data_IF_221914162004
#
_entry.id   IF_221914162004
#
_cell.length_a   1.000
_cell.length_b   1.000
_cell.length_c   1.000
_cell.angle_alpha   90.00
_cell.angle_beta   90.00
_cell.angle_gamma   90.00
#
_symmetry.space_group_name_H-M   'P 1'
#
loop_
_entity.id
_entity.type
_entity.pdbx_description
1 polymer ?
#
# COMPACT_ATOMS: atom_id res chain seq x y z
N UNK A 1 -5.12 -14.54 13.99
CA UNK A 1 -4.15 -14.56 13.21
C UNK A 1 -3.48 -15.93 12.23
N UNK A 2 -3.52 -17.23 13.32
CA UNK A 2 -2.65 -17.96 12.46
C UNK A 2 -3.71 -18.53 11.19
N UNK A 3 -4.72 -18.50 11.64
CA UNK A 3 -6.04 -19.44 10.64
C UNK A 3 -6.23 -18.57 9.27
N UNK A 4 -5.90 -17.30 8.98
CA UNK A 4 -6.17 -16.59 7.94
C UNK A 4 -4.59 -16.58 7.01
N UNK A 5 -3.40 -17.14 7.28
CA UNK A 5 -2.52 -17.23 7.27
C UNK A 5 -2.17 -18.16 6.53
N UNK A 6 -2.89 -19.40 7.01
CA UNK A 6 -2.93 -20.75 6.59
C UNK A 6 -3.69 -20.78 5.30
N UNK A 7 -4.90 -20.58 5.74
CA UNK A 7 -5.84 -20.37 4.43
C UNK A 7 -4.83 -19.23 2.90
N UNK A 8 -4.71 -18.15 2.85
CA UNK A 8 -3.59 -17.17 2.10
C UNK A 8 -2.54 -18.27 1.53
N UNK A 9 -1.77 -19.07 2.32
CA UNK A 9 -0.69 -19.94 1.55
C UNK A 9 -1.52 -20.73 1.18
N UNK A 10 -2.53 -21.11 1.44
CA UNK A 10 -3.52 -22.50 1.03
C UNK A 10 -3.79 -21.76 -0.40
N UNK A 11 -4.06 -20.60 -0.42
CA UNK A 11 -4.97 -19.99 -1.77
C UNK A 11 -3.91 -19.75 -3.13
N UNK A 12 -2.55 -19.55 -2.35
CA UNK A 12 -1.41 -19.00 -3.12
C UNK A 12 -0.74 -20.43 -3.65
N UNK A 13 -0.73 -21.32 -2.68
CA UNK A 13 -0.29 -22.94 -2.93
C UNK A 13 -1.56 -23.61 -4.27
N UNK A 14 -2.87 -23.02 -4.44
CA UNK A 14 -3.54 -23.82 -5.09
C UNK A 14 -3.27 -22.69 -6.26
N UNK A 15 -2.99 -21.74 -6.21
CA UNK A 15 -2.21 -21.09 -8.03
C UNK A 15 -1.17 -21.50 -8.70
N UNK A 16 -0.43 -22.16 -7.97
CA UNK A 16 0.76 -23.23 -8.11
C UNK A 16 0.89 -24.37 -8.63
N UNK A 17 -0.37 -25.49 -8.02
CA UNK A 17 -0.97 -26.62 -7.87
C UNK A 17 -1.17 -26.90 -9.37
N UNK A 18 -2.11 -25.51 -10.35
CA UNK A 18 -2.14 -25.67 -11.51
C UNK A 18 -0.86 -25.59 -12.59
N UNK A 19 -0.38 -25.18 -12.61
CA UNK A 19 0.63 -25.40 -13.17
C UNK A 19 1.38 -26.58 -13.59
N UNK A 20 1.01 -27.12 -12.24
CA UNK A 20 2.46 -28.11 -11.51
C UNK A 20 1.29 -29.84 -12.29
N UNK A 21 0.04 -29.69 -11.69
CA UNK A 21 -0.78 -30.64 -12.50
C UNK A 21 -1.00 -30.76 -14.25
N UNK A 22 -0.97 -29.21 -14.60
CA UNK A 22 -1.05 -29.28 -15.71
C UNK A 22 0.40 -30.12 -16.39
N UNK A 23 1.68 -29.67 -16.23
CA UNK A 23 3.52 -30.22 -16.55
C UNK A 23 2.84 -32.14 -16.14
N UNK A 24 2.92 -32.16 -14.97
CA UNK A 24 2.45 -33.65 -14.48
C UNK A 24 0.90 -34.67 -15.52
N UNK A 25 0.33 -34.13 -16.13
CA UNK A 25 -0.83 -34.57 -17.19
C UNK A 25 -0.46 -34.36 -18.49
N UNK A 26 0.93 -33.93 -18.65
CA UNK A 26 1.81 -33.97 -19.95
C UNK A 26 1.34 -32.66 -20.74
N UNK A 27 0.71 -31.62 -20.23
CA UNK A 27 0.48 -30.76 -21.14
C UNK A 27 0.83 -29.83 -21.86
N UNK A 28 1.40 -29.73 -23.41
CA UNK A 28 2.34 -28.93 -23.63
C UNK A 28 2.28 -27.48 -23.37
N UNK A 29 3.54 -26.89 -23.93
CA UNK A 29 3.79 -25.23 -23.97
C UNK A 29 2.58 -24.31 -23.81
N UNK A 30 1.59 -24.87 -24.79
CA UNK A 30 0.57 -23.72 -25.02
C UNK A 30 0.21 -23.15 -23.85
N UNK A 31 -0.40 -24.02 -22.48
CA UNK A 31 -0.62 -23.81 -21.50
C UNK A 31 0.18 -22.71 -20.31
N UNK A 32 1.42 -22.79 -20.84
CA UNK A 32 2.03 -21.41 -19.98
C UNK A 32 1.56 -19.82 -20.20
N UNK A 33 1.40 -19.06 -21.63
CA UNK A 33 0.69 -18.15 -21.35
C UNK A 33 -0.39 -18.19 -20.87
N UNK A 34 -1.27 -19.29 -20.85
CA UNK A 34 -2.66 -18.84 -20.14
C UNK A 34 -2.54 -18.66 -18.72
N UNK A 35 -1.54 -19.77 -18.09
CA UNK A 35 -1.40 -19.93 -16.36
C UNK A 35 -0.75 -18.34 -16.16
N UNK A 36 0.48 -17.93 -16.99
CA UNK A 36 0.77 -16.45 -17.29
C UNK A 36 -0.06 -15.70 -16.89
N UNK A 37 -0.98 -15.48 -18.04
CA UNK A 37 -2.57 -14.85 -17.65
C UNK A 37 -2.89 -14.42 -16.42
N UNK A 38 -3.27 -15.86 -15.51
CA UNK A 38 -4.23 -16.10 -14.60
C UNK A 38 -3.31 -15.50 -13.10
N UNK A 39 -1.66 -16.00 -13.31
CA UNK A 39 -0.79 -15.17 -12.32
C UNK A 39 -0.78 -14.20 -12.35
N UNK A 40 -0.50 -13.12 -13.52
CA UNK A 40 -0.65 -11.58 -13.85
C UNK A 40 -1.65 -10.71 -13.18
N UNK A 41 -2.99 -11.44 -13.76
CA UNK A 41 -4.08 -10.98 -12.97
C UNK A 41 -4.30 -10.91 -11.51
N UNK A 42 -4.24 -12.37 -10.97
CA UNK A 42 -3.95 -12.62 -9.52
C UNK A 42 -3.13 -11.60 -9.03
N UNK A 43 -1.74 -11.06 -9.43
CA UNK A 43 -0.84 -10.02 -9.20
C UNK A 43 -1.48 -8.37 -9.21
N UNK A 44 -2.28 -8.29 -9.89
CA UNK A 44 -3.20 -7.22 -10.49
C UNK A 44 -3.98 -7.02 -9.29
N UNK A 45 -4.56 -8.03 -9.03
CA UNK A 45 -5.70 -8.03 -7.91
C UNK A 45 -4.78 -7.86 -6.66
N UNK A 46 -3.95 -8.79 -6.59
CA UNK A 46 -3.30 -8.35 -5.33
C UNK A 46 -2.62 -7.44 -4.61
N UNK A 47 -2.04 -7.02 -5.72
CA UNK A 47 -0.84 -5.59 -5.86
C UNK A 47 -1.14 -4.37 -6.27
N UNK A 48 -2.04 -3.49 -6.46
CA UNK A 48 -2.70 -2.90 -7.15
C UNK A 48 -1.64 -1.45 -7.18
N UNK A 49 -0.99 -1.57 -6.03
CA UNK A 49 0.10 -0.95 -5.97
C UNK A 49 1.30 -0.32 -6.88
N UNK A 50 1.37 -1.89 -6.84
CA UNK A 50 2.56 -2.27 -8.04
C UNK A 50 2.16 -2.01 -9.77
N UNK A 51 0.78 -1.44 -9.94
CA UNK A 51 0.28 -1.00 -10.95
C UNK A 51 -0.12 0.40 -10.95
N UNK A 52 0.13 1.36 -12.22
CA UNK A 52 0.23 2.29 -12.78
C UNK A 52 -1.25 2.73 -12.71
N UNK A 53 -2.15 3.70 -11.74
CA UNK A 53 -3.35 3.86 -11.76
C UNK A 53 -3.43 5.40 -12.75
N UNK A 54 -2.93 5.86 -13.19
CA UNK A 54 -3.01 7.29 -13.77
C UNK A 54 -2.49 6.61 -15.43
N UNK A 55 -3.76 6.45 -16.20
CA UNK A 55 -3.74 5.87 -17.71
C UNK A 55 -1.99 6.75 -18.21
N UNK A 56 -1.54 8.20 -18.08
CA UNK A 56 -0.44 8.78 -18.29
C UNK A 56 0.52 8.32 -17.52
N UNK A 57 0.68 7.31 -16.79
CA UNK A 57 1.77 7.17 -16.35
C UNK A 57 2.17 5.71 -17.38
N UNK A 58 1.12 4.96 -17.75
CA UNK A 58 1.86 4.30 -18.94
C UNK A 58 2.71 4.75 -20.02
N UNK A 59 2.08 5.93 -20.13
CA UNK A 59 3.00 6.41 -21.60
C UNK A 59 4.55 6.32 -21.27
N UNK A 60 5.18 6.27 -19.93
CA UNK A 60 6.81 6.27 -19.72
C UNK A 60 7.15 4.83 -19.90
N UNK A 61 8.43 4.84 -20.35
CA UNK A 61 9.00 3.94 -21.06
C UNK A 61 9.84 2.89 -19.46
N UNK A 62 9.85 3.46 -18.48
CA UNK A 62 10.30 2.66 -17.37
C UNK A 62 9.22 1.72 -16.41
N UNK A 63 7.77 2.32 -16.76
CA UNK A 63 6.72 1.48 -16.55
C UNK A 63 6.63 0.50 -16.93
N UNK A 64 7.04 0.01 -18.36
CA UNK A 64 6.65 -0.76 -19.36
C UNK A 64 7.63 -2.04 -18.98
N UNK A 65 8.89 -1.20 -18.49
CA UNK A 65 10.61 -2.31 -17.95
C UNK A 65 9.46 -3.08 -16.92
N UNK A 66 9.24 -2.50 -15.75
CA UNK A 66 8.91 -2.70 -14.78
C UNK A 66 7.98 -4.11 -14.94
N UNK A 67 6.73 -3.59 -15.90
CA UNK A 67 5.16 -4.70 -15.60
C UNK A 67 5.89 -6.13 -16.74
N UNK A 68 6.99 -5.47 -17.90
CA UNK A 68 7.14 -6.45 -18.62
C UNK A 68 8.28 -7.46 -17.99
N UNK A 69 9.07 -7.02 -16.88
CA UNK A 69 10.01 -7.84 -16.28
C UNK A 69 8.83 -8.59 -15.12
N UNK A 70 8.15 -8.39 -14.32
CA UNK A 70 7.03 -8.75 -13.53
C UNK A 70 6.49 -9.54 -14.28
N UNK A 71 5.50 -9.77 -15.56
CA UNK A 71 5.00 -10.75 -16.42
C UNK A 71 6.34 -11.86 -16.64
N UNK A 72 7.28 -11.65 -17.23
CA UNK A 72 8.31 -12.16 -17.53
C UNK A 72 8.66 -13.38 -16.18
N UNK A 73 8.98 -12.55 -15.20
CA UNK A 73 9.21 -13.47 -13.92
C UNK A 73 8.26 -14.70 -13.74
N UNK A 74 6.71 -14.03 -13.72
CA UNK A 74 5.64 -15.16 -13.86
C UNK A 74 5.62 -16.54 -14.85
N UNK A 75 6.08 -15.62 -15.97
CA UNK A 75 6.28 -16.99 -17.23
C UNK A 75 7.19 -17.73 -16.79
N UNK A 76 8.34 -17.36 -16.20
CA UNK A 76 9.20 -18.26 -15.86
C UNK A 76 9.11 -19.39 -14.53
N UNK A 77 8.42 -18.41 -13.60
CA UNK A 77 8.13 -19.17 -12.70
C UNK A 77 7.03 -20.28 -13.13
N UNK A 78 5.63 -19.74 -13.55
CA UNK A 78 4.61 -20.90 -14.22
C UNK A 78 5.54 -22.10 -15.30
N UNK A 79 7.00 -21.54 -15.90
CA UNK A 79 7.55 -22.67 -17.10
C UNK A 79 8.26 -23.73 -16.16
N UNK A 80 8.60 -23.27 -15.00
CA UNK A 80 9.59 -24.09 -14.05
C UNK A 80 8.20 -24.84 -13.32
N UNK A 81 6.96 -24.33 -12.83
CA UNK A 81 5.91 -25.42 -12.01
C UNK A 81 5.91 -26.30 -13.12
N UNK A 82 5.78 -25.98 -14.86
CA UNK A 82 5.04 -27.53 -15.36
C UNK A 82 6.47 -28.20 -15.51
N UNK A 83 7.62 -27.76 -15.77
CA UNK A 83 8.67 -28.38 -15.91
C UNK A 83 8.79 -29.48 -14.86
N UNK A 84 8.76 -28.82 -13.26
CA UNK A 84 8.80 -29.71 -12.31
C UNK A 84 7.63 -31.00 -12.24
N UNK A 85 6.68 -30.46 -13.23
CA UNK A 85 5.48 -31.51 -12.70
C UNK A 85 5.77 -32.78 -14.07
N UNK A 86 6.39 -32.02 -15.18
CA UNK A 86 6.37 -32.89 -16.23
C UNK A 86 7.64 -33.97 -15.88
N UNK A 87 8.57 -33.63 -15.09
CA UNK A 87 10.02 -34.34 -14.76
C UNK A 87 9.06 -35.17 -13.74
N UNK A 88 8.47 -34.85 -13.07
CA UNK A 88 7.55 -35.89 -12.17
C UNK A 88 6.92 -37.22 -12.28
N UNK A 89 6.20 -36.69 -13.60
CA UNK A 89 5.62 -37.55 -14.68
C UNK A 89 6.46 -38.33 -15.18
N UNK A 90 7.54 -37.73 -15.74
CA UNK A 90 8.35 -38.67 -16.61
C UNK A 90 9.31 -39.86 -15.83
N UNK A 91 9.95 -39.81 -14.71
CA UNK A 91 10.36 -40.39 -13.55
C UNK A 91 9.39 -40.97 -13.03
N UNK A 92 7.74 -41.27 -12.69
CA UNK A 92 7.40 -41.94 -12.16
C UNK A 92 6.79 -43.11 -13.11
N UNK A 93 6.58 -42.68 -14.45
CA UNK A 93 5.92 -43.29 -15.50
C UNK A 93 4.38 -43.21 -15.39
N UNK A 94 3.94 -42.12 -14.78
CA UNK A 94 2.36 -41.96 -14.42
C UNK A 94 1.88 -41.54 -15.86
N UNK A 95 1.14 -41.98 -16.53
CA UNK A 95 0.25 -41.56 -17.36
C UNK A 95 -1.35 -40.99 -17.10
N UNK A 96 -0.89 -39.73 -15.93
CA UNK A 96 -2.65 -39.28 -15.49
C UNK A 96 -2.80 -37.97 -16.65
N UNK A 97 -3.86 -38.73 -17.22
CA UNK A 97 -4.66 -38.60 -18.27
C UNK A 97 -5.63 -37.32 -17.86
N UNK A 98 -5.69 -35.91 -17.21
CA UNK A 98 -6.30 -35.42 -16.72
C UNK A 98 -7.02 -34.63 -17.48
N UNK A 99 -8.49 -33.96 -17.57
CA UNK A 99 -8.88 -32.82 -18.60
C UNK A 99 -8.14 -31.67 -18.41
N UNK A 100 -7.38 -31.18 -19.42
CA UNK A 100 -7.07 -29.70 -19.33
C UNK A 100 -7.98 -28.85 -18.97
N UNK A 101 -9.19 -28.83 -18.20
CA UNK A 101 -10.06 -27.69 -17.45
C UNK A 101 -10.02 -27.88 -16.05
N UNK A 102 -9.24 -28.93 -16.01
CA UNK A 102 -8.66 -28.91 -14.42
C UNK A 102 -7.62 -28.13 -13.44
N UNK A 103 -6.70 -28.22 -13.91
CA UNK A 103 -5.69 -27.18 -13.91
C UNK A 103 -6.20 -25.92 -13.92
N UNK A 104 -7.11 -25.61 -14.48
CA UNK A 104 -7.13 -23.99 -14.90
C UNK A 104 -7.92 -23.37 -13.71
N UNK A 105 -9.35 -24.54 -13.60
CA UNK A 105 -10.22 -24.23 -12.33
C UNK A 105 -9.39 -24.20 -11.00
N UNK A 106 -8.32 -24.96 -10.70
CA UNK A 106 -7.76 -25.17 -9.46
C UNK A 106 -7.12 -23.35 -9.50
N UNK A 107 -6.55 -23.47 -10.47
CA UNK A 107 -5.54 -21.86 -10.29
C UNK A 107 -6.59 -20.73 -10.06
N UNK A 108 -7.39 -20.98 -10.76
CA UNK A 108 -8.16 -19.67 -11.44
C UNK A 108 -9.16 -19.58 -10.17
N UNK A 109 -9.90 -20.89 -8.88
CA UNK A 109 -9.83 -20.90 -7.88
C UNK A 109 -9.82 -20.11 -6.91
N UNK A 110 -8.15 -19.91 -7.11
CA UNK A 110 -7.30 -19.12 -6.25
C UNK A 110 -7.75 -18.04 -6.41
N UNK A 111 -8.15 -17.08 -6.57
CA UNK A 111 -8.55 -15.74 -7.48
C UNK A 111 -9.84 -15.33 -6.49
N UNK A 112 -11.25 -15.87 -6.84
CA UNK A 112 -11.87 -15.43 -5.68
C UNK A 112 -11.87 -16.13 -4.19
N UNK A 113 -11.33 -17.06 -4.05
CA UNK A 113 -10.46 -17.75 -2.22
C UNK A 113 -9.88 -16.68 -1.93
N UNK A 114 -8.60 -16.22 -2.62
CA UNK A 114 -8.06 -14.82 -2.40
C UNK A 114 -8.51 -14.00 -2.03
N UNK A 115 -9.54 -13.35 -2.94
CA UNK A 115 -10.59 -12.05 -2.35
C UNK A 115 -11.46 -12.18 -0.87
N UNK A 116 -11.87 -13.48 -1.20
CA UNK A 116 -13.16 -13.58 0.13
C UNK A 116 -12.94 -13.48 1.62
N UNK A 117 -10.86 -14.08 1.35
CA UNK A 117 -10.09 -13.80 2.70
C UNK A 117 -9.11 -12.97 2.33
N UNK A 118 -9.22 -11.84 1.91
CA UNK A 118 -8.33 -10.91 1.90
C UNK A 118 -9.36 -9.39 1.48
N UNK A 119 -8.98 -8.54 2.60
CA UNK A 119 -8.98 -7.23 1.82
C UNK A 119 -7.65 -6.47 1.82
N UNK A 120 -7.69 -5.78 0.64
CA UNK A 120 -6.65 -5.20 -0.36
C UNK A 120 -6.05 -4.07 0.44
N UNK A 121 -5.99 -3.52 1.81
CA UNK A 121 -6.01 -2.27 2.72
C UNK A 121 -4.72 -3.81 3.72
N UNK A 122 -4.46 -4.88 3.31
CA UNK A 122 -3.58 -5.43 4.52
C UNK A 122 -2.23 -5.89 3.73
N UNK A 123 -1.54 -5.27 2.80
CA UNK A 123 -0.67 -5.28 2.06
C UNK A 123 0.47 -5.52 2.43
N UNK A 124 0.85 -4.98 3.64
CA UNK A 124 2.08 -5.14 4.54
C UNK A 124 2.35 -6.17 5.40
N UNK A 125 1.28 -6.93 5.63
CA UNK A 125 1.41 -8.62 6.21
C UNK A 125 1.85 -9.52 5.28
N UNK A 126 1.34 -9.43 4.09
CA UNK A 126 2.06 -10.03 3.00
C UNK A 126 3.42 -10.01 2.96
N UNK A 127 3.97 -9.00 2.31
CA UNK A 127 5.60 -8.74 1.81
C UNK A 127 6.33 -8.79 3.06
N UNK A 128 6.09 -8.96 4.77
CA UNK A 128 6.72 -9.26 5.65
C UNK A 128 6.85 -10.78 5.93
N UNK A 129 5.78 -11.49 5.35
CA UNK A 129 5.70 -12.88 5.57
C UNK A 129 6.19 -13.84 4.04
N UNK A 130 6.02 -13.16 2.86
CA UNK A 130 7.07 -13.51 2.05
C UNK A 130 8.46 -13.42 1.97
N UNK A 131 8.82 -12.45 2.55
CA UNK A 131 10.35 -12.17 2.80
C UNK A 131 10.71 -12.95 4.15
N UNK A 132 10.14 -13.32 4.82
CA UNK A 132 10.36 -13.59 6.42
C UNK A 132 10.22 -15.60 5.11
N UNK A 133 9.65 -16.54 4.47
CA UNK A 133 9.82 -17.19 3.72
C UNK A 133 11.00 -17.34 2.93
N UNK A 134 11.23 -16.54 2.11
CA UNK A 134 12.16 -15.98 1.32
C UNK A 134 13.83 -16.11 1.97
N UNK A 135 13.96 -15.31 3.07
CA UNK A 135 15.10 -15.45 3.80
C UNK A 135 15.05 -16.47 4.37
N UNK A 136 14.45 -17.64 4.83
CA UNK A 136 14.57 -18.72 5.40
C UNK A 136 15.37 -19.82 3.94
N UNK A 137 15.02 -19.30 2.50
CA UNK A 137 15.59 -20.03 1.59
C UNK A 137 16.90 -19.37 1.21
N UNK A 138 16.93 -18.33 1.45
CA UNK A 138 18.35 -17.50 1.34
C UNK A 138 18.86 -16.79 -0.65
N UNK A 139 17.49 -16.76 -0.74
CA UNK A 139 17.02 -16.20 -2.17
C UNK A 139 17.23 -14.59 -1.63
N UNK A 140 17.43 -13.39 -2.74
CA UNK A 140 17.66 -11.89 -2.54
C UNK A 140 16.13 -11.64 -2.82
N UNK A 141 15.75 -11.17 -1.85
CA UNK A 141 14.44 -10.47 -1.92
C UNK A 141 13.55 -9.01 -2.10
N UNK A 142 12.95 -9.21 -2.52
CA UNK A 142 12.63 -7.16 -2.90
C UNK A 142 12.16 -6.70 -1.11
N UNK A 143 13.01 -5.95 -0.88
CA UNK A 143 13.12 -4.99 -0.11
C UNK A 143 12.52 -5.57 0.95
N UNK A 144 12.68 -5.93 2.24
CA UNK A 144 12.52 -6.07 3.81
C UNK A 144 11.60 -5.12 4.17
N UNK A 145 10.68 -5.41 5.07
CA UNK A 145 9.86 -4.39 5.69
C UNK A 145 10.91 -3.08 6.29
N UNK A 146 11.64 -4.17 6.93
CA UNK A 146 13.20 -2.95 6.95
C UNK A 146 13.82 -2.48 6.71
N UNK A 147 14.22 -2.95 5.49
CA UNK A 147 15.13 -2.01 4.68
C UNK A 147 13.99 -1.28 3.65
N UNK A 148 12.54 -1.25 3.23
CA UNK A 148 11.81 -0.48 3.11
C UNK A 148 11.94 0.93 4.10
N UNK A 149 11.74 0.57 4.95
CA UNK A 149 11.49 1.34 6.40
C UNK A 149 13.73 2.34 6.68
N UNK A 150 14.20 1.76 6.10
CA UNK A 150 15.75 1.84 6.30
C UNK A 150 15.63 3.22 4.73
N UNK A 151 15.43 2.56 3.53
CA UNK A 151 15.15 3.39 2.24
C UNK A 151 14.38 4.18 2.54
N UNK A 152 13.22 4.82 3.43
CA UNK A 152 12.42 5.61 3.42
C UNK A 152 13.20 6.61 4.38
N UNK A 153 14.04 6.50 5.20
CA UNK A 153 14.66 6.98 6.41
C UNK A 153 15.38 7.82 5.68
N UNK A 154 16.57 6.73 4.77
CA UNK A 154 17.03 7.50 4.07
C UNK A 154 17.27 8.44 2.99
N UNK A 155 15.85 8.36 2.56
CA UNK A 155 15.50 9.15 0.89
C UNK A 155 14.42 10.38 2.01
N UNK A 156 14.53 10.62 3.46
CA UNK A 156 13.46 11.38 3.95
C UNK A 156 14.75 12.31 4.62
N UNK A 157 16.04 11.66 4.91
CA UNK A 157 16.86 12.27 5.59
C UNK A 157 17.54 13.74 4.84
N UNK A 158 17.16 13.77 3.76
CA UNK A 158 17.65 15.09 3.02
C UNK A 158 16.91 16.02 2.85
N UNK A 159 15.51 15.83 3.62
CA UNK A 159 14.58 16.86 3.97
C UNK A 159 14.69 17.85 5.54
N UNK A 160 15.67 16.62 6.05
CA UNK A 160 16.13 17.43 7.45
C UNK A 160 17.00 18.78 6.76
N UNK A 161 17.98 18.77 5.77
CA UNK A 161 18.84 19.61 5.56
C UNK A 161 18.06 21.01 4.61
N UNK A 162 16.71 20.70 4.24
CA UNK A 162 16.08 21.66 3.49
C UNK A 162 15.90 23.30 4.70
N UNK A 163 16.53 24.50 3.67
CA UNK A 163 16.05 25.71 4.62
C UNK A 163 14.41 25.92 5.14
N UNK A 164 14.58 26.43 6.03
CA UNK A 164 13.33 26.67 6.88
C UNK A 164 12.53 27.75 5.90
N UNK A 165 12.57 28.43 5.13
CA UNK A 165 12.24 28.98 4.06
C UNK A 165 11.39 28.21 2.88
N UNK A 166 11.52 26.94 2.72
CA UNK A 166 11.38 26.35 1.61
C UNK A 166 9.91 25.77 1.65
N UNK A 167 9.50 26.15 0.29
CA UNK A 167 8.01 26.51 0.41
C UNK A 167 7.52 25.20 0.08
N UNK A 168 5.93 24.83 0.93
CA UNK A 168 5.24 23.53 0.99
C UNK A 168 5.37 23.08 -0.81
N UNK A 169 4.85 23.96 -2.15
CA UNK A 169 4.80 22.67 -2.96
C UNK A 169 6.47 22.09 -3.34
N UNK A 170 7.41 22.40 -3.22
CA UNK A 170 9.06 22.56 -3.35
C UNK A 170 8.81 21.00 -2.58
N UNK A 171 8.33 21.02 -1.18
CA UNK A 171 8.29 19.32 -0.24
C UNK A 171 7.30 18.81 -0.78
N UNK A 172 6.32 19.10 -1.12
CA UNK A 172 4.96 17.74 -1.77
C UNK A 172 6.19 17.68 -3.48
N UNK A 173 6.97 18.32 -4.07
CA UNK A 173 7.27 17.63 -5.37
C UNK A 173 8.15 16.52 -4.92
N UNK A 174 9.53 16.80 -3.89
CA UNK A 174 10.47 15.61 -3.20
C UNK A 174 9.37 14.37 -2.10
N UNK A 175 8.29 15.07 -1.94
CA UNK A 175 7.04 13.76 -1.47
C UNK A 175 6.22 12.93 -2.54
N UNK A 176 6.56 13.58 -3.85
CA UNK A 176 6.27 12.95 -4.86
C UNK A 176 7.31 12.28 -5.55
N UNK A 177 8.50 12.23 -6.03
CA UNK A 177 9.32 11.86 -6.20
C UNK A 177 9.83 10.45 -5.17
N UNK A 178 9.75 10.80 -3.60
CA UNK A 178 9.78 10.01 -2.52
C UNK A 178 8.76 8.54 -2.70
N UNK A 179 7.94 8.57 -3.48
CA UNK A 179 6.27 8.01 -3.27
C UNK A 179 6.55 7.32 -4.69
N UNK A 180 7.41 7.54 -5.66
CA UNK A 180 7.55 6.38 -6.66
C UNK A 180 8.84 5.72 -6.70
N UNK A 181 9.12 5.33 -5.28
CA UNK A 181 10.36 4.86 -5.15
C UNK A 181 10.12 3.46 -3.19
N UNK A 182 9.17 4.25 -2.88
CA UNK A 182 8.68 3.84 -1.71
C UNK A 182 7.32 4.10 -1.34
N UNK A 183 6.93 2.69 -0.83
CA UNK A 183 5.44 2.86 -0.19
C UNK A 183 4.94 3.79 0.85
N UNK A 184 3.59 4.04 0.75
CA UNK A 184 3.27 5.03 1.36
C UNK A 184 3.49 5.04 3.20
N UNK A 185 3.05 3.82 3.29
CA UNK A 185 3.10 3.64 5.02
C UNK A 185 4.32 3.84 5.68
N UNK A 186 5.36 3.16 5.16
CA UNK A 186 7.22 3.36 5.51
C UNK A 186 7.55 4.58 5.19
N UNK A 187 7.20 5.58 4.16
CA UNK A 187 7.62 6.99 4.38
C UNK A 187 6.95 7.78 5.27
N UNK A 188 5.08 7.57 5.76
CA UNK A 188 4.74 7.77 6.88
C UNK A 188 5.27 7.68 8.05
N UNK A 189 5.80 6.36 8.70
CA UNK A 189 6.31 5.86 9.63
C UNK A 189 7.21 6.10 9.88
N UNK A 190 8.49 6.49 8.81
CA UNK A 190 9.62 7.65 8.81
C UNK A 190 9.46 8.39 9.59
N UNK A 191 8.61 9.81 8.49
CA UNK A 191 8.43 10.74 9.37
C UNK A 191 7.81 11.35 10.60
N UNK A 192 7.13 10.19 10.72
CA UNK A 192 6.45 9.96 12.31
C UNK A 192 7.61 9.81 13.42
N UNK A 193 8.77 8.87 13.22
CA UNK A 193 10.01 8.87 14.08
C UNK A 193 10.55 10.14 13.73
N UNK A 194 10.72 11.13 12.63
CA UNK A 194 11.24 12.55 12.64
C UNK A 194 10.97 13.66 14.00
N UNK A 195 9.30 13.56 13.67
CA UNK A 195 8.81 14.64 14.48
C UNK A 195 8.50 14.29 15.54
N UNK A 196 8.18 13.07 15.94
CA UNK A 196 8.86 12.98 17.88
C UNK A 196 9.87 13.26 18.12
N UNK A 197 11.42 13.83 17.71
CA UNK A 197 12.28 14.85 18.37
C UNK A 197 11.35 16.26 18.33
N UNK A 198 11.98 16.93 19.16
CA UNK A 198 11.36 18.22 19.64
C UNK A 198 12.03 19.51 18.93
N UNK A 199 12.88 18.93 17.87
CA UNK A 199 13.69 20.34 16.67
C UNK A 199 13.51 19.55 14.91
N UNK A 200 12.11 18.90 14.98
CA UNK A 200 11.78 18.56 13.78
C UNK A 200 11.87 19.81 13.08
N UNK A 201 12.66 19.74 11.77
CA UNK A 201 12.66 20.71 10.55
C UNK A 201 11.78 21.13 10.08
N UNK A 202 11.48 22.38 10.26
CA UNK A 202 10.14 22.88 9.31
C UNK A 202 9.77 22.25 7.80
N UNK A 203 10.39 21.70 6.75
CA UNK A 203 10.43 20.75 6.06
C UNK A 203 10.02 19.28 6.38
N UNK A 204 10.45 18.90 7.02
CA UNK A 204 9.42 17.45 8.15
C UNK A 204 8.70 17.57 8.31
N UNK A 205 8.22 18.73 9.18
CA UNK A 205 6.71 18.85 9.40
C UNK A 205 5.26 19.58 8.45
N UNK A 206 6.22 20.06 7.50
CA UNK A 206 5.26 20.41 6.31
C UNK A 206 4.92 18.94 5.23
N UNK A 207 6.01 18.15 4.86
CA UNK A 207 6.37 16.83 4.56
C UNK A 207 5.19 16.08 5.23
N UNK A 208 5.01 15.43 6.63
CA UNK A 208 4.13 14.98 7.70
C UNK A 208 2.53 15.50 7.52
N UNK A 209 2.28 16.89 6.92
CA UNK A 209 1.08 17.45 7.33
C UNK A 209 0.52 17.04 5.66
N UNK A 210 1.24 17.55 4.53
CA UNK A 210 1.10 16.94 3.51
C UNK A 210 0.95 15.53 2.91
N UNK A 211 1.15 14.63 3.74
CA UNK A 211 1.26 13.17 3.21
C UNK A 211 0.04 12.53 4.82
N UNK A 212 -0.13 13.22 5.96
CA UNK A 212 -0.98 13.01 6.67
C UNK A 212 -2.84 13.03 6.26
N UNK A 213 -2.48 14.10 5.24
CA UNK A 213 -3.58 14.54 4.69
C UNK A 213 -3.89 14.44 3.27
N UNK A 214 -3.13 13.54 2.71
CA UNK A 214 -3.48 13.20 1.43
C UNK A 214 -4.64 12.09 1.18
N UNK A 215 -5.60 12.43 0.32
CA UNK A 215 -7.02 11.82 0.35
C UNK A 215 -6.91 10.29 0.04
N UNK A 216 -5.52 9.86 -0.34
CA UNK A 216 -5.52 8.44 -1.06
C UNK A 216 -5.15 7.87 -0.05
N UNK A 217 -4.14 8.31 1.14
CA UNK A 217 -3.60 7.65 2.34
C UNK A 217 -4.75 7.33 3.41
N UNK A 218 -5.48 8.73 3.39
CA UNK A 218 -6.64 8.48 4.75
C UNK A 218 -7.71 7.87 4.35
N UNK A 219 -7.78 7.48 2.48
CA UNK A 219 -8.98 6.71 2.20
C UNK A 219 -8.69 4.84 2.65
N UNK A 220 -7.50 4.65 3.13
CA UNK A 220 -7.03 2.86 2.58
C UNK A 220 -6.94 2.51 4.35
N UNK A 221 -7.49 3.32 5.51
CA UNK A 221 -6.93 3.29 6.45
C UNK A 221 -5.89 3.43 7.39
N UNK A 222 -5.48 4.18 8.07
CA UNK A 222 -4.48 4.69 7.93
C UNK A 222 -4.52 4.11 9.79
N UNK A 223 -3.82 2.99 10.33
CA UNK A 223 -3.71 2.61 12.07
C UNK A 223 -3.11 3.88 12.83
N UNK A 224 -3.43 5.16 12.74
CA UNK A 224 -2.85 6.10 13.17
C UNK A 224 -3.41 7.37 12.78
N UNK A 225 -4.07 8.30 14.04
CA UNK A 225 -4.53 9.23 13.53
C UNK A 225 -3.93 10.30 13.11
N UNK A 226 -3.06 10.11 12.12
CA UNK A 226 -1.87 10.92 11.29
C UNK A 226 -2.71 12.52 11.26
N UNK A 227 -3.91 12.56 10.73
CA UNK A 227 -4.58 13.94 10.79
C UNK A 227 -4.76 14.81 12.17
N UNK A 228 -5.38 14.15 13.11
CA UNK A 228 -4.87 14.58 14.84
C UNK A 228 -3.26 14.77 14.78
N UNK A 229 -2.75 14.06 14.84
CA UNK A 229 -1.07 14.43 14.80
C UNK A 229 -0.91 15.55 13.91
N UNK A 230 -1.03 15.33 12.86
CA UNK A 230 -0.79 16.67 12.18
C UNK A 230 -1.27 18.27 12.54
N UNK A 231 -2.76 18.09 12.93
CA UNK A 231 -3.25 19.48 13.87
C UNK A 231 -2.01 19.81 15.11
N UNK A 232 -1.85 18.81 15.74
CA UNK A 232 -1.33 18.90 16.96
C UNK A 232 0.61 19.67 16.73
N UNK A 233 1.03 19.25 15.44
CA UNK A 233 2.01 19.33 14.79
C UNK A 233 1.97 21.21 15.06
N UNK A 234 0.79 21.63 13.50
CA UNK A 234 0.16 23.02 13.57
C UNK A 234 -0.38 23.77 14.39
N UNK A 235 -0.77 23.47 15.36
CA UNK A 235 -0.83 24.50 16.68
C UNK A 235 0.21 25.62 17.15
N UNK A 236 1.52 25.36 16.72
CA UNK A 236 2.77 26.16 17.10
C UNK A 236 3.02 27.23 16.12
N UNK A 237 2.33 27.35 14.57
CA UNK A 237 2.76 27.66 13.66
C UNK A 237 1.70 28.00 12.38
N UNK A 238 1.37 29.50 12.63
CA UNK A 238 0.25 29.78 11.64
C UNK A 238 0.29 29.53 10.04
N UNK A 239 1.17 28.97 9.45
CA UNK A 239 1.90 28.70 7.71
C UNK A 239 1.17 27.30 7.96
N UNK A 240 1.59 26.25 9.24
CA UNK A 240 1.20 25.01 8.81
C UNK A 240 -0.31 24.90 9.27
N UNK A 241 -0.91 25.63 10.04
CA UNK A 241 -2.04 25.42 10.18
C UNK A 241 -2.84 25.93 9.63
N UNK A 242 -2.77 26.96 8.54
CA UNK A 242 -3.15 27.12 6.71
C UNK A 242 -2.97 26.23 6.19
N UNK A 243 -1.97 25.57 6.04
CA UNK A 243 -1.39 24.71 5.02
C UNK A 243 -2.43 23.16 5.58
N UNK A 244 -2.60 22.63 6.98
CA UNK A 244 -3.73 21.55 7.33
C UNK A 244 -4.77 22.21 6.94
N UNK A 245 -5.51 23.13 7.36
CA UNK A 245 -6.85 23.57 6.90
C UNK A 245 -7.11 23.62 5.47
N UNK A 246 -6.42 24.11 4.62
CA UNK A 246 -6.30 24.36 3.14
C UNK A 246 -6.63 22.57 2.30
N UNK A 247 -6.37 21.80 3.24
CA UNK A 247 -5.97 20.20 2.56
C UNK A 247 -7.11 19.58 3.35
N UNK A 248 -7.28 19.75 4.72
CA UNK A 248 -8.44 18.91 5.07
C UNK A 248 -9.92 19.38 5.23
N UNK A 249 -10.19 20.70 5.31
CA UNK A 249 -11.45 21.17 4.70
C UNK A 249 -11.99 20.35 3.31
N UNK A 250 -11.68 20.53 2.70
CA UNK A 250 -11.96 19.45 1.50
C UNK A 250 -12.40 18.13 2.11
N UNK A 251 -11.22 17.41 2.23
CA UNK A 251 -10.68 15.77 2.61
C UNK A 251 -12.54 15.87 3.85
N UNK A 252 -12.65 16.13 4.50
CA UNK A 252 -13.67 15.84 5.53
C UNK A 252 -14.97 16.28 4.67
N UNK A 253 -15.36 17.50 4.23
CA UNK A 253 -16.58 17.60 3.13
C UNK A 253 -16.74 16.61 2.66
N UNK A 254 -15.66 15.90 1.53
CA UNK A 254 -16.17 14.87 0.78
C UNK A 254 -16.16 13.55 1.07
N UNK A 255 -15.18 13.31 2.77
CA UNK A 255 -15.76 11.62 3.07
C UNK A 255 -15.58 11.59 4.57
N UNK A 256 -16.79 12.01 5.18
CA UNK A 256 -17.39 12.63 6.23
C UNK A 256 -17.21 10.84 7.11
N UNK A 257 -17.11 9.63 6.41
CA UNK A 257 -16.44 8.91 7.55
C UNK A 257 -15.21 9.13 7.93
N UNK A 258 -14.20 10.03 7.91
CA UNK A 258 -12.88 10.04 8.27
C UNK A 258 -12.63 10.57 10.10
N UNK A 259 -14.04 10.99 10.34
CA UNK A 259 -14.30 12.20 11.36
C UNK A 259 -13.27 11.58 12.61
N UNK A 260 -13.59 9.93 13.13
CA UNK A 260 -12.50 9.60 13.71
C UNK A 260 -11.32 9.47 13.71
N UNK A 261 -9.88 9.99 12.79
CA UNK A 261 -8.83 10.30 12.24
C UNK A 261 -8.72 11.66 12.48
N UNK A 262 -9.34 12.72 12.87
CA UNK A 262 -9.17 13.79 13.00
C UNK A 262 -9.74 14.04 14.10
N UNK A 263 -8.53 15.34 14.66
CA UNK A 263 -8.81 15.82 15.69
C UNK A 263 -9.90 16.13 16.28
N UNK A 264 -10.13 16.24 17.94
CA UNK A 264 -11.52 16.27 18.35
C UNK A 264 -12.09 17.53 18.58
N UNK A 265 -13.31 18.34 17.86
CA UNK A 265 -13.87 19.46 17.82
C UNK A 265 -14.02 20.17 19.15
N UNK A 266 -13.59 19.69 20.09
CA UNK A 266 -12.97 20.37 21.64
C UNK A 266 -11.42 20.90 20.86
N UNK A 267 -10.82 20.16 20.50
CA UNK A 267 -9.14 20.72 20.75
C UNK A 267 -9.33 21.37 19.43
N UNK A 268 -9.93 21.69 18.55
CA UNK A 268 -9.83 22.52 17.20
C UNK A 268 -10.33 23.80 17.55
N UNK A 269 -11.29 24.03 18.54
CA UNK A 269 -12.43 25.16 19.29
C UNK A 269 -11.18 25.45 20.11
N UNK A 270 -10.74 24.99 21.04
CA UNK A 270 -9.68 25.83 21.51
C UNK A 270 -8.17 26.60 20.93
N UNK A 271 -8.22 25.54 19.71
CA UNK A 271 -7.19 26.27 18.98
C UNK A 271 -7.71 27.68 17.85
N UNK A 272 -8.98 28.09 17.92
CA UNK A 272 -8.83 29.39 17.66
C UNK A 272 -8.67 30.60 18.40
N UNK A 273 -8.36 30.54 19.58
CA UNK A 273 -7.79 31.84 20.20
C UNK A 273 -6.64 32.11 19.87
N UNK A 274 -5.70 30.87 19.66
CA UNK A 274 -4.49 30.80 19.66
C UNK A 274 -3.95 31.40 17.91
N UNK A 275 -5.19 30.87 16.96
CA UNK A 275 -5.22 31.15 15.38
C UNK A 275 -5.95 31.93 15.19
N UNK A 276 -6.51 33.15 15.75
CA UNK A 276 -7.79 34.14 15.49
C UNK A 276 -7.77 34.34 13.48
N UNK A 277 -7.11 34.69 12.87
CA UNK A 277 -6.31 34.64 11.65
C UNK A 277 -7.39 33.53 10.83
N UNK A 278 -7.63 32.17 11.61
CA UNK A 278 -7.83 30.86 10.99
C UNK A 278 -9.09 30.81 11.86
N UNK A 279 -9.86 31.39 12.32
CA UNK A 279 -11.12 30.73 13.29
C UNK A 279 -12.13 30.71 12.72
N UNK A 280 -12.61 30.87 11.20
CA UNK A 280 -13.34 30.35 10.72
C UNK A 280 -13.92 29.35 9.99
N UNK A 281 -12.39 28.85 9.50
CA UNK A 281 -11.86 27.84 8.96
C UNK A 281 -11.95 26.59 10.16
N UNK A 282 -11.18 26.26 11.16
CA UNK A 282 -11.39 25.99 12.37
C UNK A 282 -12.83 25.32 12.85
N UNK A 283 -13.67 26.44 12.91
CA UNK A 283 -14.68 26.47 13.49
C UNK A 283 -15.55 25.72 12.67
N UNK A 284 -15.48 25.90 11.05
CA UNK A 284 -16.27 24.77 9.52
C UNK A 284 -15.75 23.73 9.96
N UNK A 285 -14.36 23.40 10.03
CA UNK A 285 -13.50 21.94 10.63
C UNK A 285 -14.31 21.24 11.42
N UNK A 286 -14.54 22.01 13.04
CA UNK A 286 -15.16 21.25 14.27
C UNK A 286 -16.48 21.03 13.82
N UNK A 287 -17.40 21.82 12.77
CA UNK A 287 -18.82 21.29 12.94
C UNK A 287 -18.50 20.39 11.87
N UNK A 288 -18.22 20.43 10.73
CA UNK A 288 -17.89 18.99 10.06
C UNK A 288 -17.70 17.87 10.34
N UNK A 289 -16.85 17.96 11.91
CA UNK A 289 -16.71 16.60 12.23
C UNK A 289 -17.71 16.07 13.32
N UNK A 290 -18.40 17.11 14.38
CA UNK A 290 -19.55 16.91 14.84
C UNK A 290 -20.13 16.15 13.87
N UNK A 291 -21.15 16.91 12.73
CA UNK A 291 -22.08 16.87 12.17
C UNK A 291 -21.41 15.42 11.78
N UNK A 292 -20.39 14.67 11.54
CA UNK A 292 -19.77 14.26 10.90
C UNK A 292 -19.95 12.35 11.96
N UNK A 293 -20.32 12.43 12.93
CA UNK A 293 -19.85 11.83 14.21
C UNK A 293 -21.51 10.64 14.47
N UNK A 294 -21.79 9.31 14.40
CA UNK A 294 -22.59 9.08 14.78
C UNK A 294 -23.31 9.07 15.93
N UNK A 295 -24.51 9.73 15.86
CA UNK A 295 -25.60 10.25 17.06
C UNK A 295 -25.44 8.92 17.81
N UNK A 296 -24.84 8.68 18.94
CA UNK A 296 -25.35 7.20 19.86
C UNK A 296 -27.04 7.15 19.60
N UNK A 297 -27.22 6.11 18.97
CA UNK A 297 -28.84 5.90 19.33
C UNK A 297 -28.71 5.68 20.97
N UNK A 298 -29.16 6.29 22.12
CA UNK A 298 -29.78 6.02 23.22
C UNK A 298 -30.45 4.56 22.54
N UNK A 299 -30.06 3.64 23.11
CA UNK A 299 -30.79 2.28 23.83
C UNK A 299 -31.53 2.24 25.51
#
# INVERSE_FOLDING_TARGET
MQTRLRLLMGATALLYIGPLLAGLAGHGWLMVPVFTAIFVLWLFIMRPSNWPRDPHAWEKSDTWIRATAQTAAQALLVAVCMAIGSGMAGIAALNVSMPTMLPLIISFMALPISRLIWDPSDETRFGGLVNEALGKIGVPTVLSDEAEIELADELTAPLAKLPDSTKPSVVENHLRAMSDHVGARPLLKSLTSQIKSSDAPMATRIAFILRATDPAQVLRDMPIPAPAQAFALAKGDHGLMELFLTRSLPLMRQHKTLWSSFPQAEDIVSATGEHANHAGPLLELADLIEKAKPRRVAR
#
